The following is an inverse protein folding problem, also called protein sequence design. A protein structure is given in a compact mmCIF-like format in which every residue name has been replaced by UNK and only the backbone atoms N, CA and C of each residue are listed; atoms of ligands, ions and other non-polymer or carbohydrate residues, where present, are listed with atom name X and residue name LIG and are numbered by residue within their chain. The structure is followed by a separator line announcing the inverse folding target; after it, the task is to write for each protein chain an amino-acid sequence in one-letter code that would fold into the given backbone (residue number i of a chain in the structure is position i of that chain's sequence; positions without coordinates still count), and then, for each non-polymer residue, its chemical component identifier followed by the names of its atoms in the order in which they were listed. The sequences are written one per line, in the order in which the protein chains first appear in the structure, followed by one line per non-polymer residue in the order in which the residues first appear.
data_IF_995275843301
#
_entry.id   IF_995275843301
#
_cell.length_a   1.000
_cell.length_b   1.000
_cell.length_c   1.000
_cell.angle_alpha   90.00
_cell.angle_beta   90.00
_cell.angle_gamma   90.00
#
_symmetry.space_group_name_H-M   'P 1'
#
loop_
_entity.id
_entity.type
_entity.pdbx_description
1 polymer ?
#
# COMPACT_ATOMS: atom_id res chain seq x y z
N UNK A 1 -17.89 15.26 0.66
CA UNK A 1 -17.17 14.58 -0.37
C UNK A 1 -16.23 13.77 1.06
N UNK A 2 -15.39 12.74 0.17
CA UNK A 2 -15.43 11.73 1.24
C UNK A 2 -13.55 12.37 1.14
N UNK A 3 -13.07 12.14 2.17
CA UNK A 3 -11.35 13.20 1.84
C UNK A 3 -10.21 11.87 1.85
N UNK A 4 -9.38 11.39 0.54
CA UNK A 4 -8.45 10.70 0.69
C UNK A 4 -6.87 10.88 0.66
N UNK A 5 -6.25 10.70 1.63
CA UNK A 5 -4.84 11.12 1.58
C UNK A 5 -4.04 9.91 1.29
N UNK A 6 -3.17 9.96 0.40
CA UNK A 6 -2.56 8.81 -0.41
C UNK A 6 -1.04 9.50 -0.50
N UNK A 7 -0.14 8.52 0.30
CA UNK A 7 1.26 9.12 1.06
C UNK A 7 1.82 8.33 0.21
N UNK A 8 2.95 9.13 -0.59
CA UNK A 8 3.84 8.26 -1.33
C UNK A 8 3.63 8.40 -3.29
N UNK A 9 3.84 8.62 -4.13
CA UNK A 9 3.53 8.96 -5.19
C UNK A 9 4.18 8.31 -6.48
N UNK A 10 4.87 7.27 -5.73
CA UNK A 10 6.15 6.43 -6.72
C UNK A 10 5.07 5.28 -7.45
N UNK A 11 5.87 4.44 -8.10
CA UNK A 11 5.31 3.67 -9.28
C UNK A 11 4.22 3.13 -9.26
N UNK A 12 4.23 2.05 -7.86
CA UNK A 12 3.57 1.11 -7.39
C UNK A 12 1.98 1.72 -7.09
N UNK A 13 2.10 3.48 -6.94
CA UNK A 13 0.49 4.50 -6.26
C UNK A 13 -0.30 4.33 -7.71
N UNK A 14 0.24 4.49 -8.89
CA UNK A 14 -0.12 5.00 -10.24
C UNK A 14 -1.92 4.31 -10.40
N UNK A 15 -1.26 2.69 -10.49
CA UNK A 15 -2.53 2.05 -10.72
C UNK A 15 -4.14 2.39 -9.83
N UNK A 16 -3.32 2.53 -7.82
CA UNK A 16 -4.52 2.94 -7.53
C UNK A 16 -4.80 4.54 -7.82
N UNK A 17 -3.89 5.32 -7.62
CA UNK A 17 -4.22 6.94 -7.83
C UNK A 17 -5.27 7.26 -9.05
N UNK A 18 -5.05 6.65 -10.28
CA UNK A 18 -5.85 6.36 -11.50
C UNK A 18 -7.52 5.94 -11.39
N UNK A 19 -7.33 4.60 -10.42
CA UNK A 19 -8.42 4.28 -10.14
C UNK A 19 -9.17 5.03 -9.49
N UNK A 20 -8.96 5.72 -8.35
CA UNK A 20 -9.53 6.08 -7.41
C UNK A 20 -10.36 8.08 -8.04
N UNK A 21 -9.35 8.34 -8.90
CA UNK A 21 -9.88 9.83 -9.43
C UNK A 21 -10.64 8.86 -10.64
N UNK A 22 -10.34 7.81 -11.24
CA UNK A 22 -11.89 7.86 -11.99
C UNK A 22 -13.16 7.51 -11.37
N UNK A 23 -12.65 6.77 -9.94
CA UNK A 23 -14.17 6.50 -9.63
C UNK A 23 -14.02 7.89 -8.38
N UNK A 24 -13.54 8.88 -8.22
CA UNK A 24 -13.78 10.28 -7.78
C UNK A 24 -15.35 10.92 -7.67
N UNK A 25 -16.00 10.77 -8.83
CA UNK A 25 -17.18 11.14 -9.36
C UNK A 25 -18.01 10.84 -8.60
N UNK A 26 -18.12 9.50 -9.03
CA UNK A 26 -19.31 8.43 -8.79
C UNK A 26 -18.99 8.55 -7.40
N UNK A 27 -18.07 8.11 -6.77
CA UNK A 27 -18.12 7.87 -5.23
C UNK A 27 -17.44 9.30 -4.66
N UNK A 28 -18.17 10.22 -4.54
CA UNK A 28 -17.64 11.87 -3.78
C UNK A 28 -16.50 11.85 -3.56
N UNK A 29 -14.90 11.54 -4.03
CA UNK A 29 -14.21 11.39 -3.21
C UNK A 29 -13.03 12.59 -3.94
N UNK A 30 -12.51 13.33 -2.65
CA UNK A 30 -11.51 14.56 -3.03
C UNK A 30 -10.05 13.43 -2.60
N UNK A 31 -9.08 13.49 -3.72
CA UNK A 31 -7.51 12.86 -3.35
C UNK A 31 -6.74 13.96 -2.94
N UNK A 32 -6.02 13.94 -1.94
CA UNK A 32 -5.08 14.52 -1.69
C UNK A 32 -3.80 13.82 -2.13
N UNK A 33 -2.73 13.77 -2.95
CA UNK A 33 -1.64 13.10 -3.48
C UNK A 33 -0.76 13.44 -2.68
N UNK A 34 0.48 13.37 -1.91
CA UNK A 34 1.35 13.41 -0.83
C UNK A 34 2.65 12.79 -1.16
N UNK A 35 3.65 13.78 -1.78
CA UNK A 35 5.15 12.72 -1.83
C UNK A 35 6.05 14.09 -1.53
N UNK A 36 7.04 13.83 -1.31
CA UNK A 36 8.45 14.43 -0.76
C UNK A 36 8.94 15.28 -2.32
N UNK A 37 8.71 14.65 -3.56
CA UNK A 37 8.80 15.73 -4.76
C UNK A 37 7.26 15.80 -4.83
N UNK A 38 6.93 17.17 -4.63
CA UNK A 38 5.66 17.67 -5.18
C UNK A 38 5.04 17.23 -6.58
N UNK A 39 6.42 17.96 -7.41
CA UNK A 39 6.13 17.29 -9.02
C UNK A 39 5.75 16.36 -9.08
N UNK A 40 6.28 15.03 -8.65
CA UNK A 40 5.76 14.17 -8.69
C UNK A 40 4.51 13.64 -8.61
N UNK A 41 3.84 14.21 -7.23
CA UNK A 41 2.23 13.96 -6.81
C UNK A 41 1.32 15.00 -7.37
N UNK A 42 2.05 15.53 -8.25
CA UNK A 42 1.17 16.66 -9.29
C UNK A 42 1.23 15.99 -10.66
N UNK A 43 2.56 15.66 -11.48
CA UNK A 43 1.87 14.81 -12.32
C UNK A 43 1.06 13.38 -11.91
N UNK A 44 0.81 13.04 -10.75
CA UNK A 44 -0.24 12.10 -10.53
C UNK A 44 -1.73 12.36 -10.12
N UNK A 45 -1.91 13.87 -10.26
CA UNK A 45 -3.18 14.46 -10.16
C UNK A 45 -3.72 14.19 -11.82
N UNK A 46 -2.74 14.28 -12.69
CA UNK A 46 -3.27 14.55 -14.17
C UNK A 46 -4.34 15.48 -14.31
N UNK A 47 -4.03 16.66 -13.31
CA UNK A 47 -5.15 17.96 -13.84
C UNK A 47 -6.54 17.57 -13.49
N UNK A 48 -6.65 16.72 -12.91
CA UNK A 48 -7.92 16.39 -11.97
C UNK A 48 -8.56 16.93 -11.01
N UNK A 49 -9.74 17.73 -11.13
CA UNK A 49 -10.19 18.76 -10.48
C UNK A 49 -10.97 18.09 -8.99
N UNK A 50 -10.66 16.71 -8.71
CA UNK A 50 -10.98 16.21 -7.82
C UNK A 50 -9.51 15.93 -6.96
N UNK A 51 -8.22 16.48 -7.29
CA UNK A 51 -7.13 15.75 -6.94
C UNK A 51 -6.51 17.24 -6.65
N UNK A 52 -5.48 17.39 -5.36
CA UNK A 52 -4.54 18.48 -5.17
C UNK A 52 -3.31 17.17 -4.66
N UNK A 53 -2.18 18.16 -5.07
CA UNK A 53 -0.51 17.61 -5.25
C UNK A 53 -0.12 18.33 -3.93
N UNK A 54 0.14 17.75 -2.85
CA UNK A 54 1.52 18.51 -2.16
C UNK A 54 2.86 17.64 -1.86
N UNK A 55 3.73 18.96 -1.86
CA UNK A 55 4.83 17.91 -0.97
C UNK A 55 4.61 17.72 0.33
N UNK A 56 4.94 16.68 0.59
CA UNK A 56 4.77 15.91 2.13
C UNK A 56 5.89 15.14 2.45
N UNK A 57 6.41 15.62 3.91
CA UNK A 57 7.34 14.78 4.40
C UNK A 57 7.00 14.17 5.90
N UNK A 58 7.08 12.65 5.91
CA UNK A 58 6.68 12.10 6.64
C UNK A 58 7.93 12.64 8.13
N UNK A 59 8.44 12.70 8.35
CA UNK A 59 9.00 13.13 9.22
C UNK A 59 8.75 14.55 9.69
N UNK A 60 7.78 15.58 8.92
CA UNK A 60 7.42 16.55 9.44
C UNK A 60 6.36 16.37 10.44
N UNK A 61 6.05 15.87 11.65
CA UNK A 61 5.26 15.73 12.19
C UNK A 61 4.02 16.96 12.29
N UNK A 62 4.55 18.09 11.95
CA UNK A 62 3.31 19.06 11.98
C UNK A 62 2.36 18.98 10.97
N UNK A 63 3.15 18.91 9.94
CA UNK A 63 2.93 18.83 8.66
C UNK A 63 1.79 17.33 8.22
N UNK A 64 2.56 16.04 9.06
CA UNK A 64 2.01 14.69 8.84
C UNK A 64 0.46 14.43 9.40
N UNK A 65 0.50 15.38 10.61
CA UNK A 65 -0.78 15.45 11.90
C UNK A 65 -1.86 16.02 11.15
N UNK A 66 -1.31 17.43 10.49
CA UNK A 66 -2.31 17.97 10.22
C UNK A 66 -2.84 17.82 8.87
N UNK A 67 -2.32 16.87 8.13
CA UNK A 67 -3.32 15.97 6.62
C UNK A 67 -3.62 15.20 6.82
N UNK A 68 -3.36 14.32 7.95
CA UNK A 68 -3.96 13.12 8.28
C UNK A 68 -5.54 13.29 8.91
N UNK A 69 -5.42 14.23 9.78
CA UNK A 69 -6.73 14.94 10.36
C UNK A 69 -7.88 15.22 9.38
N UNK A 70 -7.30 16.19 8.56
CA UNK A 70 -7.98 16.36 7.29
C UNK A 70 -8.37 15.13 6.71
N UNK A 71 -8.23 13.91 6.12
CA UNK A 71 -8.39 13.02 5.91
C UNK A 71 -9.81 12.02 6.71
N UNK A 72 -10.88 11.38 6.33
CA UNK A 72 -11.49 10.28 5.96
C UNK A 72 -10.71 8.86 6.33
N UNK A 73 -9.78 8.68 5.01
CA UNK A 73 -8.86 7.61 5.13
C UNK A 73 -7.52 7.83 4.04
N UNK A 74 -6.64 7.30 5.33
CA UNK A 74 -5.21 7.14 5.01
C UNK A 74 -4.75 6.32 3.98
N UNK A 75 -4.08 6.41 2.75
CA UNK A 75 -3.42 5.21 2.20
C UNK A 75 -1.74 5.33 2.38
N UNK A 76 -1.30 4.56 2.84
CA UNK A 76 0.31 4.66 2.84
C UNK A 76 0.85 3.46 2.07
N UNK A 77 1.36 4.25 0.73
CA UNK A 77 2.62 4.14 -0.43
C UNK A 77 3.55 3.56 -0.05
N UNK A 78 4.14 3.90 0.95
CA UNK A 78 5.58 4.51 1.85
C UNK A 78 6.23 2.76 1.76
N UNK A 79 7.71 2.89 1.92
CA UNK A 79 8.40 1.96 2.34
C UNK A 79 7.50 1.33 4.28
N UNK A 80 7.32 0.24 4.47
CA UNK A 80 6.84 -0.64 5.24
C UNK A 80 7.19 -0.30 7.06
N UNK A 81 9.08 0.48 6.72
CA UNK A 81 9.21 0.84 7.78
C UNK A 81 9.01 2.51 8.61
N UNK A 82 8.03 2.94 7.46
CA UNK A 82 7.72 4.43 7.33
C UNK A 82 6.09 4.28 7.97
N UNK A 83 5.25 2.98 7.96
CA UNK A 83 4.04 3.12 8.60
C UNK A 83 3.78 3.19 9.80
N UNK A 84 4.50 3.11 10.61
CA UNK A 84 4.56 3.29 11.86
C UNK A 84 4.12 4.65 12.65
N UNK A 85 4.87 5.97 12.05
CA UNK A 85 4.39 7.39 12.38
C UNK A 85 3.01 7.46 11.97
N UNK A 86 2.97 7.00 10.38
CA UNK A 86 1.86 6.99 10.35
C UNK A 86 0.53 6.93 10.76
N UNK A 87 0.66 5.59 11.05
CA UNK A 87 -0.69 4.53 12.40
C UNK A 87 -0.92 5.07 13.53
N UNK A 88 0.60 5.89 14.15
CA UNK A 88 0.06 6.15 15.30
C UNK A 88 -0.60 7.73 15.13
N UNK A 89 -0.42 8.51 14.11
CA UNK A 89 -1.39 9.95 14.07
C UNK A 89 -2.88 9.14 13.81
N UNK A 90 -2.66 8.34 12.58
CA UNK A 90 -4.38 7.62 12.41
C UNK A 90 -5.13 7.41 13.43
N UNK A 91 -4.26 6.99 14.40
CA UNK A 91 -4.89 6.09 15.77
C UNK A 91 -5.62 7.71 16.60
N UNK A 92 -4.86 8.39 16.62
CA UNK A 92 -4.46 10.00 17.42
C UNK A 92 -6.01 10.58 16.52
N UNK A 93 -6.23 10.80 15.48
CA UNK A 93 -6.72 11.63 15.23
C UNK A 93 -8.25 10.79 14.19
N UNK A 94 -8.36 9.10 14.44
CA UNK A 94 -9.25 8.50 14.60
C UNK A 94 -9.86 8.17 13.07
N UNK A 95 -8.72 7.91 12.57
CA UNK A 95 -8.77 8.13 10.69
C UNK A 95 -8.22 6.52 10.45
N UNK A 96 -8.67 5.84 9.53
CA UNK A 96 -8.65 4.14 9.18
C UNK A 96 -7.40 4.71 8.06
N UNK A 97 -6.80 3.13 8.14
CA UNK A 97 -5.80 3.48 7.29
C UNK A 97 -5.33 1.79 6.07
N UNK A 98 -4.93 2.36 5.15
CA UNK A 98 -4.54 1.46 4.24
C UNK A 98 -3.24 1.20 3.91
N UNK A 99 -2.53 -0.23 3.85
CA UNK A 99 -1.37 -0.15 3.03
C UNK A 99 -1.01 -1.88 2.05
N UNK A 100 -0.22 -1.81 1.56
CA UNK A 100 0.09 -2.65 0.55
C UNK A 100 1.20 -3.29 1.10
N UNK A 101 1.72 -3.16 2.11
CA UNK A 101 3.21 -3.83 2.92
C UNK A 101 2.48 -4.81 3.54
N UNK A 102 3.71 -5.98 4.31
CA UNK A 102 3.08 -6.83 5.24
C UNK A 102 3.38 -6.11 6.82
N UNK A 103 2.91 -6.73 7.68
CA UNK A 103 2.69 -6.08 9.00
C UNK A 103 3.84 -6.23 9.43
N UNK A 104 4.73 -5.06 10.02
CA UNK A 104 5.80 -5.09 11.15
C UNK A 104 5.29 -5.09 12.38
N UNK A 105 6.24 -5.81 13.55
CA UNK A 105 6.14 -6.08 14.61
C UNK A 105 5.71 -4.48 15.30
N UNK A 106 6.02 -3.64 15.13
CA UNK A 106 5.54 -2.63 15.51
C UNK A 106 4.31 -1.88 15.06
N UNK A 107 3.80 -2.29 14.07
CA UNK A 107 2.41 -2.14 13.59
C UNK A 107 1.67 -3.27 14.66
N UNK A 108 1.92 -4.47 14.80
CA UNK A 108 1.15 -5.39 15.02
C UNK A 108 1.03 -5.26 16.69
N UNK A 109 2.26 -4.38 17.47
CA UNK A 109 1.87 -3.63 19.15
C UNK A 109 0.49 -2.83 19.22
N UNK A 110 0.40 -2.07 17.83
CA UNK A 110 -1.15 -0.96 17.83
C UNK A 110 -2.45 -1.66 17.58
N UNK A 111 -2.55 -3.00 17.47
CA UNK A 111 -4.11 -3.52 17.38
C UNK A 111 -4.70 -3.69 18.09
N UNK A 112 -4.09 -3.48 19.38
CA UNK A 112 -5.30 -3.32 20.55
C UNK A 112 -6.01 -1.50 20.80
N UNK A 113 -5.22 -1.02 20.38
CA UNK A 113 -5.46 0.62 20.43
C UNK A 113 -6.40 0.91 19.02
N UNK A 114 -6.05 0.24 18.30
CA UNK A 114 -6.87 0.22 16.81
C UNK A 114 -8.31 0.13 17.03
N UNK A 115 -8.09 -1.57 17.59
CA UNK A 115 -9.49 -2.12 18.16
C UNK A 115 -10.10 -1.19 19.08
N UNK A 116 -9.58 -1.00 20.15
CA UNK A 116 -10.61 0.35 21.21
C UNK A 116 -10.73 1.47 20.46
N UNK A 117 -10.52 2.16 19.71
CA UNK A 117 -10.75 2.91 18.87
C UNK A 117 -12.09 2.92 17.63
N UNK A 118 -12.13 1.66 17.21
CA UNK A 118 -13.16 0.97 16.70
C UNK A 118 -12.39 1.62 14.62
N UNK A 119 -10.95 1.89 14.31
CA UNK A 119 -10.63 1.79 13.62
C UNK A 119 -10.17 0.71 12.79
N UNK A 120 -10.49 0.25 11.56
CA UNK A 120 -9.77 -0.06 10.51
C UNK A 120 -8.27 0.08 10.03
N UNK A 121 -7.45 -0.61 10.18
CA UNK A 121 -5.72 -0.52 9.39
C UNK A 121 -6.07 -2.02 8.76
N UNK A 122 -6.03 -1.46 7.56
CA UNK A 122 -5.98 -3.01 6.25
C UNK A 122 -5.19 -2.77 5.84
N UNK A 123 -3.89 -3.77 6.19
CA UNK A 123 -2.31 -4.14 5.56
C UNK A 123 -2.67 -5.08 4.68
N UNK A 124 -1.45 -5.34 3.49
CA UNK A 124 -1.67 -6.90 3.04
C UNK A 124 -2.68 -6.67 1.83
N UNK A 125 -2.96 -5.71 1.27
CA UNK A 125 -3.61 -5.19 0.01
C UNK A 125 -2.94 -5.18 -1.26
N UNK A 126 -1.88 -5.82 -1.71
CA UNK A 126 -1.06 -6.02 -2.89
C UNK A 126 -0.96 -6.93 -3.35
N UNK A 127 -0.18 -6.83 -4.62
CA UNK A 127 -0.10 -8.52 -5.14
C UNK A 127 0.56 -9.73 -4.44
N UNK A 128 1.85 -9.70 -3.36
CA UNK A 128 2.45 -10.26 -2.86
C UNK A 128 2.99 -9.53 -1.97
N UNK A 129 2.83 -9.33 -0.62
CA UNK A 129 1.42 -9.69 0.12
C UNK A 129 0.11 -9.36 -0.27
N UNK A 130 -0.82 -10.32 -0.69
CA UNK A 130 -2.25 -9.59 -0.79
C UNK A 130 -3.22 -10.31 -1.73
N UNK A 131 -2.82 -10.40 -3.13
CA UNK A 131 -3.81 -11.20 -3.89
C UNK A 131 -3.46 -12.59 -3.46
N UNK A 132 -2.25 -13.11 -3.21
CA UNK A 132 -1.66 -14.40 -3.20
C UNK A 132 -2.82 -15.01 -2.11
N UNK A 133 -2.60 -14.13 -0.97
CA UNK A 133 -3.98 -14.30 0.49
C UNK A 133 -5.15 -14.59 -0.25
N UNK A 134 -5.48 -14.21 -0.74
CA UNK A 134 -6.94 -13.64 -1.32
C UNK A 134 -7.18 -15.25 -2.32
N UNK A 135 -6.39 -15.70 -3.35
CA UNK A 135 -6.64 -16.39 -3.86
C UNK A 135 -6.11 -17.79 -2.93
N UNK A 136 -4.72 -17.49 -2.51
CA UNK A 136 -4.87 -18.86 -1.48
C UNK A 136 -5.88 -19.51 -0.67
N UNK A 137 -6.31 -18.35 0.18
CA UNK A 137 -7.34 -18.80 1.24
C UNK A 137 -9.11 -19.39 0.14
N UNK A 138 -9.06 -18.59 -0.75
CA UNK A 138 -9.64 -19.01 -1.54
C UNK A 138 -10.18 -20.66 -1.76
N UNK A 139 -9.12 -20.95 -2.59
CA UNK A 139 -8.68 -22.49 -2.61
C UNK A 139 -8.71 -23.16 -1.49
N UNK A 140 -8.04 -22.84 -0.02
CA UNK A 140 -7.98 -23.46 1.20
C UNK A 140 -9.40 -23.96 1.76
N UNK A 141 -9.99 -23.10 1.67
CA UNK A 141 -11.64 -22.99 2.17
C UNK A 141 -12.47 -24.05 1.18
N UNK A 142 -11.99 -24.19 0.21
CA UNK A 142 -13.07 -24.84 -0.57
C UNK A 142 -12.78 -26.32 -0.84
N UNK A 143 -11.34 -26.44 -0.47
CA UNK A 143 -10.69 -27.84 -0.31
C UNK A 143 -11.55 -27.86 1.62
N UNK A 144 -11.43 -27.32 2.59
CA UNK A 144 -12.03 -27.94 3.91
C UNK A 144 -13.34 -28.00 3.55
N UNK A 145 -14.49 -26.91 2.96
CA UNK A 145 -15.73 -27.25 2.62
C UNK A 145 -16.24 -28.46 2.51
N UNK A 146 -14.99 -29.37 1.48
CA UNK A 146 -15.16 -30.83 0.85
C UNK A 146 -14.93 -31.67 1.78
N UNK A 147 -14.43 -31.28 3.05
CA UNK A 147 -14.14 -32.73 4.17
C UNK A 147 -12.42 -32.90 3.43
N UNK A 148 -11.50 -32.23 2.63
CA UNK A 148 -10.51 -32.32 2.33
C UNK A 148 -9.52 -31.79 3.63
N UNK A 149 -8.30 -32.67 3.22
CA UNK A 149 -7.09 -32.48 3.91
C UNK A 149 -5.92 -31.39 3.11
N UNK A 150 -5.09 -30.78 3.51
CA UNK A 150 -4.21 -30.14 2.93
C UNK A 150 -2.67 -30.68 3.26
N UNK A 151 -2.34 -31.34 2.26
CA UNK A 151 -0.84 -31.76 2.80
C UNK A 151 -0.03 -31.22 2.63
N UNK A 152 0.06 -30.21 1.51
CA UNK A 152 0.94 -29.40 1.01
C UNK A 152 0.62 -28.16 0.74
N UNK A 153 1.00 -27.14 0.97
CA UNK A 153 1.17 -25.57 0.29
C UNK A 153 2.16 -25.15 -0.22
N UNK A 154 2.65 -24.50 -1.67
CA UNK A 154 3.56 -23.80 -2.45
C UNK A 154 3.03 -22.79 -3.06
N UNK A 155 3.58 -21.32 -3.22
CA UNK A 155 3.00 -20.59 -3.89
C UNK A 155 4.22 -19.61 -4.23
N UNK A 156 4.17 -19.55 -5.59
CA UNK A 156 5.46 -18.70 -6.15
C UNK A 156 5.04 -17.44 -6.81
N UNK A 157 5.89 -15.96 -6.34
CA UNK A 157 5.19 -15.11 -7.75
C UNK A 157 6.66 -14.44 -7.76
N UNK A 158 6.23 -13.95 -8.89
CA UNK A 158 7.31 -13.19 -9.87
C UNK A 158 7.14 -12.04 -10.47
N UNK A 159 7.72 -10.98 -9.98
CA UNK A 159 7.72 -10.03 -10.96
C UNK A 159 8.74 -9.97 -12.51
N UNK A 160 8.42 -10.92 -13.42
CA UNK A 160 9.75 -11.31 -14.41
C UNK A 160 9.71 -10.04 -15.78
N UNK A 161 10.73 -10.09 -16.56
CA UNK A 161 10.57 -9.55 -17.57
C UNK A 161 9.92 -10.59 -18.88
N UNK A 162 8.98 -9.60 -19.57
CA UNK A 162 8.66 -10.64 -20.97
C UNK A 162 9.72 -10.70 -21.66
N UNK A 163 9.95 -12.14 -22.14
CA UNK A 163 10.67 -12.89 -22.79
C UNK A 163 11.52 -11.84 -24.40
N UNK A 164 10.52 -10.96 -24.82
CA UNK A 164 11.01 -10.06 -25.76
C UNK A 164 11.75 -9.20 -25.52
N UNK A 165 11.82 -8.74 -24.02
CA UNK A 165 12.08 -7.41 -23.18
C UNK A 165 13.60 -8.01 -22.36
N UNK A 166 14.17 -9.17 -22.42
CA UNK A 166 15.26 -10.09 -21.82
C UNK A 166 16.10 -9.36 -22.42
N UNK A 167 17.01 -8.36 -22.42
CA UNK A 167 18.08 -7.63 -23.28
C UNK A 167 19.09 -7.91 -21.99
N UNK A 168 19.58 -7.75 -21.03
CA UNK A 168 20.17 -7.43 -20.17
C UNK A 168 20.90 -9.02 -19.63
N UNK A 169 22.43 -8.76 -18.79
CA UNK A 169 22.95 -9.71 -18.02
C UNK A 169 22.28 -10.32 -16.75
N UNK A 170 21.14 -9.80 -16.27
CA UNK A 170 20.79 -9.64 -15.16
C UNK A 170 19.23 -10.87 -15.11
N UNK A 171 19.17 -10.94 -16.35
CA UNK A 171 17.40 -11.23 -17.16
C UNK A 171 16.56 -10.62 -16.03
N UNK A 172 16.46 -9.38 -15.65
CA UNK A 172 15.68 -8.72 -14.59
C UNK A 172 15.64 -6.79 -14.70
N UNK A 173 14.40 -6.58 -14.63
CA UNK A 173 14.27 -5.02 -14.55
C UNK A 173 13.86 -4.67 -13.74
N UNK A 174 14.08 -3.40 -12.85
CA UNK A 174 13.72 -2.98 -11.87
C UNK A 174 12.47 -1.83 -11.93
N UNK A 175 11.13 -2.94 -11.39
CA UNK A 175 9.87 -2.38 -11.29
C UNK A 175 9.44 -1.62 -10.34
N UNK A 176 10.48 -2.01 -8.90
CA UNK A 176 10.37 -1.42 -8.04
C UNK A 176 11.40 -0.99 -6.93
N UNK A 177 11.65 -0.81 -5.94
CA UNK A 177 12.60 -0.17 -5.17
C UNK A 177 13.65 -1.39 -5.25
N UNK A 178 14.61 -0.80 -6.18
CA UNK A 178 15.69 -1.86 -6.35
C UNK A 178 16.45 -2.18 -4.81
N UNK A 179 16.76 -0.98 -3.80
CA UNK A 179 17.19 -1.88 -2.41
C UNK A 179 16.28 -2.79 -1.68
N UNK A 180 14.96 -2.76 -2.06
CA UNK A 180 14.29 -3.96 -1.53
C UNK A 180 14.40 -5.32 -2.64
N UNK A 181 14.60 -5.35 -3.86
CA UNK A 181 15.23 -6.40 -4.57
C UNK A 181 16.26 -7.13 -4.15
N UNK A 182 17.15 -6.69 -3.54
CA UNK A 182 18.81 -7.28 -3.16
C UNK A 182 18.15 -7.77 -1.60
N UNK A 183 17.41 -6.69 -0.99
CA UNK A 183 17.44 -7.38 0.66
C UNK A 183 16.85 -8.75 0.17
N UNK A 184 15.66 -8.77 -0.24
CA UNK A 184 15.31 -9.52 -0.77
C UNK A 184 15.63 -11.34 -1.12
N UNK A 185 16.60 -11.06 -2.26
CA UNK A 185 17.93 -11.93 -2.41
C UNK A 185 18.39 -12.57 -1.50
N UNK A 186 18.58 -11.94 -0.27
CA UNK A 186 19.76 -11.93 1.07
C UNK A 186 19.26 -12.93 1.86
N UNK A 187 17.67 -13.38 1.97
CA UNK A 187 16.91 -14.27 2.36
C UNK A 187 17.53 -15.72 1.48
N UNK A 188 17.89 -17.29 2.22
CA UNK A 188 17.38 -18.02 1.19
C UNK A 188 16.33 -18.11 0.87
N UNK A 189 16.21 -19.44 -0.17
CA UNK A 189 15.13 -20.04 -0.34
C UNK A 189 13.93 -20.05 0.60
N UNK A 190 13.08 -19.32 0.73
CA UNK A 190 11.83 -19.12 1.76
C UNK A 190 11.19 -20.84 1.38
#
# INVERSE_FOLDING_TARGET
MRHILIIGAGRSASSLIEYLLNKSEEENLHLTIGDLSQELAERKTNGHPRATAIAFDIFNEAQRQAEIDKADIVISMLPAHLHYEVAKDCITFKKNMVTASYISPAMELLDAEVKANDLIFMNEVGLDPGLDHMSAMKVLDEIREMGGKITLFESFCGGLVAPESDNNLWNYKFTWNPRNVVLAGQGGTA
#
